data_IF_449248676978
#
_entry.id   IF_449248676978
#
_cell.length_a   1.000
_cell.length_b   1.000
_cell.length_c   1.000
_cell.angle_alpha   90.00
_cell.angle_beta   90.00
_cell.angle_gamma   90.00
#
_symmetry.space_group_name_H-M   'P 1'
#
loop_
_entity.id
_entity.type
_entity.pdbx_description
1 polymer ?
#
# COMPACT_ATOMS: atom_id res chain seq x y z
N UNK A 1 21.82 -2.49 13.52
CA UNK A 1 22.94 -1.93 13.92
C UNK A 1 24.65 -1.60 13.14
N UNK A 2 24.98 -0.20 13.28
CA UNK A 2 26.09 -0.03 12.11
C UNK A 2 26.91 0.46 13.40
N UNK A 3 28.61 0.28 12.51
CA UNK A 3 29.77 0.60 12.98
C UNK A 3 30.50 1.46 11.77
N UNK A 4 30.55 3.00 12.96
CA UNK A 4 31.15 4.22 11.88
C UNK A 4 32.32 4.14 12.38
N UNK A 5 33.04 4.28 11.27
CA UNK A 5 34.74 4.39 11.74
C UNK A 5 35.22 6.13 10.86
N UNK A 6 35.38 7.14 12.09
CA UNK A 6 35.71 8.20 12.14
C UNK A 6 37.40 8.04 11.93
N UNK A 7 37.32 9.09 10.69
CA UNK A 7 38.98 9.34 10.24
C UNK A 7 39.61 9.64 11.03
N UNK A 8 39.68 10.50 11.96
CA UNK A 8 40.23 11.11 13.47
C UNK A 8 39.32 11.33 14.76
N UNK A 9 40.65 11.32 15.80
CA UNK A 9 40.14 11.02 16.96
C UNK A 9 39.39 12.03 17.55
N UNK A 10 38.35 12.12 18.27
CA UNK A 10 37.30 13.08 18.82
C UNK A 10 37.57 14.01 20.17
N UNK A 11 38.02 15.17 19.96
CA UNK A 11 38.32 15.99 21.11
C UNK A 11 37.04 15.84 22.30
N UNK A 12 35.76 15.79 22.19
CA UNK A 12 34.97 15.39 23.17
C UNK A 12 33.93 14.29 22.46
N UNK A 13 33.82 13.21 23.58
CA UNK A 13 32.60 11.87 22.86
C UNK A 13 30.58 12.53 23.06
N UNK A 14 31.04 13.66 23.07
CA UNK A 14 29.48 13.67 23.45
C UNK A 14 28.91 14.42 21.86
N UNK A 15 29.90 14.61 21.27
CA UNK A 15 29.85 15.29 20.01
C UNK A 15 29.56 14.45 19.02
N UNK A 16 29.61 12.92 19.16
CA UNK A 16 29.11 12.07 18.23
C UNK A 16 27.96 11.42 18.53
N UNK A 17 27.57 11.52 20.26
CA UNK A 17 26.14 11.36 20.31
C UNK A 17 24.71 12.49 19.82
N UNK A 18 25.51 13.74 19.92
CA UNK A 18 24.51 14.38 19.55
C UNK A 18 24.55 14.69 18.04
N UNK A 19 25.65 14.19 17.37
CA UNK A 19 25.47 14.08 16.11
C UNK A 19 24.80 13.05 15.36
N UNK A 20 24.33 11.96 16.25
CA UNK A 20 23.47 10.79 16.21
C UNK A 20 21.92 11.13 16.42
N UNK A 21 21.72 11.87 17.60
CA UNK A 21 20.30 12.40 17.88
C UNK A 21 20.22 13.40 16.71
N UNK A 22 20.61 14.72 16.10
CA UNK A 22 20.58 15.60 15.19
C UNK A 22 19.83 15.07 13.79
N UNK A 23 20.67 13.80 13.47
CA UNK A 23 20.50 12.97 12.27
C UNK A 23 19.17 12.17 12.82
N UNK A 24 17.98 13.01 13.30
CA UNK A 24 16.70 11.78 13.18
C UNK A 24 15.78 12.36 12.70
N UNK A 25 14.70 11.82 12.37
CA UNK A 25 13.37 12.53 11.53
C UNK A 25 13.63 12.66 9.89
N UNK A 26 13.32 13.56 9.59
CA UNK A 26 13.63 13.50 7.82
C UNK A 26 14.67 14.23 7.22
N UNK A 27 15.59 13.11 6.49
CA UNK A 27 16.77 13.44 6.06
C UNK A 27 16.98 13.56 4.42
N UNK A 28 18.01 14.22 3.91
CA UNK A 28 18.31 14.14 2.50
C UNK A 28 19.49 13.19 2.58
N UNK A 29 18.73 12.34 1.60
CA UNK A 29 19.76 11.74 1.28
C UNK A 29 20.38 11.20 -0.71
N UNK A 30 21.65 11.42 -0.63
CA UNK A 30 22.06 10.61 -2.26
C UNK A 30 22.53 9.21 -2.09
N UNK A 31 21.56 8.67 -3.20
CA UNK A 31 22.36 6.98 -3.11
C UNK A 31 23.71 7.25 -3.66
N UNK A 32 24.64 5.83 -2.87
CA UNK A 32 26.44 5.66 -3.01
C UNK A 32 26.33 5.34 -4.49
N UNK A 33 27.39 5.66 -5.22
CA UNK A 33 28.24 5.42 -6.89
C UNK A 33 27.70 3.82 -7.08
N UNK A 34 27.94 3.03 -6.37
CA UNK A 34 27.31 2.00 -6.33
C UNK A 34 25.83 1.58 -5.76
N UNK A 35 24.77 1.69 -6.59
CA UNK A 35 23.63 1.32 -6.12
C UNK A 35 23.11 1.14 -7.04
N UNK A 36 22.09 0.16 -6.68
CA UNK A 36 21.14 -0.39 -7.38
C UNK A 36 19.60 0.58 -8.18
N UNK A 37 19.94 2.02 -7.82
CA UNK A 37 18.76 2.46 -7.36
C UNK A 37 19.09 4.28 -8.54
N UNK A 38 18.85 4.70 -9.44
CA UNK A 38 19.04 5.85 -10.16
C UNK A 38 19.36 6.75 -8.52
N UNK A 39 20.93 7.49 -8.88
CA UNK A 39 21.41 8.58 -8.15
C UNK A 39 20.87 9.75 -8.14
N UNK A 40 19.88 10.15 -7.16
CA UNK A 40 19.41 11.48 -7.10
C UNK A 40 18.75 11.19 -5.30
N UNK A 41 18.68 12.98 -5.29
CA UNK A 41 18.46 13.29 -3.78
C UNK A 41 17.19 12.99 -3.43
N UNK A 42 17.07 12.43 -2.57
CA UNK A 42 15.57 11.59 -2.00
C UNK A 42 15.45 12.06 -0.33
N UNK A 43 14.22 11.99 0.33
CA UNK A 43 13.96 11.91 1.36
C UNK A 43 13.74 10.74 2.03
N UNK A 44 14.46 10.29 3.16
CA UNK A 44 14.37 9.35 3.87
C UNK A 44 14.10 9.69 5.75
N UNK A 45 13.03 8.69 5.92
CA UNK A 45 13.04 9.57 7.66
C UNK A 45 13.75 7.74 8.48
N UNK A 46 14.58 8.46 10.08
CA UNK A 46 15.28 7.74 10.42
C UNK A 46 13.90 7.92 11.79
N UNK A 47 13.51 6.98 12.55
CA UNK A 47 12.19 6.90 13.27
C UNK A 47 12.77 7.54 14.29
N UNK A 48 14.57 6.33 14.63
CA UNK A 48 15.27 6.49 16.25
C UNK A 48 16.56 5.84 15.94
N UNK A 49 17.31 6.91 16.63
CA UNK A 49 18.87 6.30 16.63
C UNK A 49 19.24 6.59 18.01
N UNK A 50 20.45 5.58 18.19
CA UNK A 50 20.96 5.57 19.43
C UNK A 50 22.31 5.12 19.46
N UNK A 51 23.09 6.22 20.10
CA UNK A 51 24.57 5.32 19.87
C UNK A 51 25.02 4.20 21.58
N UNK A 52 25.47 3.26 21.82
CA UNK A 52 25.47 2.49 21.98
C UNK A 52 26.96 2.55 22.44
N UNK A 53 28.19 2.49 22.09
CA UNK A 53 29.17 2.78 22.57
C UNK A 53 30.31 3.52 21.39
N UNK A 54 31.29 4.26 22.25
CA UNK A 54 32.38 4.78 20.70
C UNK A 54 34.07 4.71 21.91
N UNK A 55 34.77 4.03 21.23
CA UNK A 55 35.58 3.67 21.44
C UNK A 55 36.68 4.64 20.67
N UNK A 56 37.34 5.92 21.49
CA UNK A 56 38.04 6.98 20.76
C UNK A 56 39.65 6.42 20.16
N UNK A 57 40.18 5.07 20.80
CA UNK A 57 41.53 4.86 20.66
C UNK A 57 41.28 4.27 19.31
N UNK A 58 40.36 3.89 18.42
CA UNK A 58 39.85 2.80 17.37
C UNK A 58 39.20 3.11 16.43
N UNK A 59 38.53 4.81 17.25
CA UNK A 59 37.74 5.71 15.98
C UNK A 59 36.81 5.56 15.92
N UNK A 60 36.09 4.17 16.51
CA UNK A 60 35.02 3.75 16.52
C UNK A 60 33.72 3.70 16.91
N UNK A 61 32.55 4.09 16.18
CA UNK A 61 31.24 4.56 17.02
C UNK A 61 30.16 2.86 16.93
N UNK A 62 29.36 2.19 17.57
CA UNK A 62 28.37 1.49 17.26
C UNK A 62 27.38 2.50 17.60
N UNK A 63 26.13 1.81 16.76
CA UNK A 63 25.11 2.83 16.75
C UNK A 63 24.09 1.66 16.81
N UNK A 64 23.08 2.19 17.06
CA UNK A 64 21.85 1.54 16.42
C UNK A 64 20.98 2.80 16.10
N UNK A 65 19.55 1.99 14.62
CA UNK A 65 19.16 2.95 13.78
C UNK A 65 18.15 2.22 13.29
N UNK A 66 16.93 2.97 13.61
CA UNK A 66 15.38 2.79 12.87
C UNK A 66 15.10 3.34 11.86
N UNK A 67 15.30 2.88 10.93
CA UNK A 67 14.45 3.76 9.79
C UNK A 67 13.69 3.26 8.72
N UNK A 68 13.58 4.10 7.76
CA UNK A 68 12.65 3.98 6.26
C UNK A 68 13.19 2.79 5.58
N UNK A 69 12.46 2.51 4.66
CA UNK A 69 12.77 1.36 3.80
C UNK A 69 13.72 2.24 2.88
N UNK A 70 15.35 1.91 2.05
CA UNK A 70 15.74 2.40 1.18
C UNK A 70 16.98 3.94 1.62
N UNK A 71 16.73 3.72 3.07
CA UNK A 71 17.69 4.55 3.71
C UNK A 71 18.95 3.92 3.41
N UNK A 72 20.10 4.53 3.04
CA UNK A 72 21.40 4.23 3.22
C UNK A 72 22.45 4.38 4.27
N UNK A 73 22.57 3.10 5.20
CA UNK A 73 23.23 3.34 6.59
C UNK A 73 24.67 3.88 6.11
N UNK A 74 24.98 3.76 5.08
CA UNK A 74 26.79 4.16 4.55
C UNK A 74 26.64 5.79 4.04
N UNK A 75 25.72 6.22 3.54
CA UNK A 75 25.28 7.69 3.34
C UNK A 75 25.42 8.28 4.71
N UNK A 76 24.56 7.67 5.39
CA UNK A 76 24.31 7.89 6.93
C UNK A 76 25.75 8.06 8.11
N UNK A 77 26.43 7.43 8.12
CA UNK A 77 27.77 7.38 8.50
C UNK A 77 29.12 8.03 8.09
N UNK A 78 28.58 8.69 6.29
CA UNK A 78 29.79 9.49 5.73
C UNK A 78 29.03 11.22 6.36
N UNK A 79 27.68 11.17 6.42
CA UNK A 79 26.93 12.54 7.03
C UNK A 79 27.33 12.90 8.95
N UNK A 80 27.47 11.20 9.51
CA UNK A 80 28.15 11.63 10.80
C UNK A 80 29.30 12.03 10.90
N UNK A 81 30.13 11.76 10.05
CA UNK A 81 31.70 11.84 9.92
C UNK A 81 31.67 13.66 9.30
N UNK A 82 31.30 14.24 8.34
CA UNK A 82 30.68 15.52 8.34
C UNK A 82 30.31 16.37 9.30
N UNK A 83 29.53 15.96 10.20
CA UNK A 83 28.85 16.84 11.17
C UNK A 83 29.66 17.12 12.63
N UNK A 84 30.69 15.81 12.42
CA UNK A 84 31.62 15.99 13.66
C UNK A 84 32.59 16.22 13.33
N UNK A 85 33.20 16.65 11.76
CA UNK A 85 34.11 17.24 11.23
C UNK A 85 35.41 16.61 11.19
N UNK A 86 35.35 15.30 11.28
CA UNK A 86 36.71 14.29 10.81
C UNK A 86 36.43 13.80 9.90
N UNK A 87 35.50 13.43 8.95
CA UNK A 87 34.94 12.74 8.20
C UNK A 87 34.64 11.39 9.05
N UNK A 88 34.15 10.09 7.85
CA UNK A 88 33.90 8.94 8.48
C UNK A 88 33.51 8.16 7.57
N UNK A 89 33.44 6.65 7.26
CA UNK A 89 32.69 5.77 6.63
C UNK A 89 32.09 4.38 7.37
N UNK A 90 31.46 4.46 6.70
CA UNK A 90 30.64 2.65 7.79
C UNK A 90 32.29 1.61 7.50
N UNK A 91 32.36 0.86 8.55
CA UNK A 91 32.96 0.04 8.64
C UNK A 91 32.37 -1.46 8.47
N UNK A 92 31.25 -1.93 9.34
CA UNK A 92 30.89 -2.61 9.30
C UNK A 92 29.27 -2.47 9.73
N UNK A 93 28.41 -3.41 9.22
CA UNK A 93 26.50 -3.41 9.43
C UNK A 93 26.05 -4.88 9.37
N UNK A 94 25.29 -5.01 10.30
CA UNK A 94 24.34 -5.86 10.90
C UNK A 94 22.77 -5.10 10.52
N UNK A 95 21.93 -6.42 9.97
CA UNK A 95 20.40 -5.62 10.17
C UNK A 95 19.72 -6.60 11.08
N UNK A 96 19.27 -5.54 12.03
CA UNK A 96 18.74 -6.70 13.81
C UNK A 96 17.32 -6.95 13.57
N UNK A 97 16.74 -6.02 12.18
CA UNK A 97 15.20 -6.29 11.84
C UNK A 97 14.77 -6.08 10.52
N UNK A 98 14.16 -6.57 9.92
CA UNK A 98 13.35 -6.22 8.69
C UNK A 98 12.05 -6.72 8.43
N UNK A 99 10.98 -5.88 8.46
CA UNK A 99 9.96 -5.53 9.00
C UNK A 99 9.39 -6.34 9.93
N UNK A 100 8.67 -7.29 9.98
CA UNK A 100 8.22 -7.97 11.11
C UNK A 100 8.97 -8.83 12.11
N UNK A 101 10.20 -9.31 11.16
CA UNK A 101 10.86 -10.56 11.45
C UNK A 101 12.21 -9.52 12.12
N UNK A 102 12.61 -9.78 13.62
CA UNK A 102 14.30 -9.23 14.33
C UNK A 102 14.94 -10.91 14.16
N UNK A 103 16.14 -10.56 14.44
CA UNK A 103 17.29 -11.54 14.96
C UNK A 103 16.42 -12.70 16.05
N UNK A 104 16.00 -12.53 16.84
CA UNK A 104 15.18 -13.34 18.52
C UNK A 104 14.25 -14.36 17.43
N UNK A 105 13.36 -13.86 16.02
CA UNK A 105 13.08 -14.71 15.54
C UNK A 105 13.31 -16.12 14.72
N UNK A 106 13.82 -16.82 15.67
CA UNK A 106 14.39 -18.33 14.90
C UNK A 106 14.97 -17.76 13.77
N UNK A 107 16.06 -16.88 13.95
CA UNK A 107 17.14 -16.61 12.86
C UNK A 107 17.58 -18.12 12.08
N UNK A 108 17.92 -18.37 11.22
CA UNK A 108 18.78 -19.62 10.95
C UNK A 108 19.78 -19.27 9.85
N UNK A 109 20.67 -20.11 9.93
CA UNK A 109 22.43 -20.14 8.87
C UNK A 109 21.87 -20.67 7.74
N UNK A 110 23.13 -20.26 6.89
CA UNK A 110 23.10 -21.19 5.70
C UNK A 110 23.11 -22.47 5.63
N UNK A 111 24.29 -23.02 6.76
CA UNK A 111 24.31 -24.80 7.27
C UNK A 111 23.55 -25.13 7.76
N UNK A 112 22.37 -24.55 8.66
CA UNK A 112 21.05 -24.99 8.96
C UNK A 112 20.58 -25.17 8.19
N UNK A 113 19.73 -24.51 7.02
CA UNK A 113 19.07 -25.06 6.05
C UNK A 113 19.83 -25.96 5.04
N UNK A 114 21.37 -26.23 5.01
CA UNK A 114 22.03 -27.46 4.68
C UNK A 114 21.64 -28.78 4.73
N UNK A 115 21.68 -28.41 6.76
CA UNK A 115 21.43 -29.85 6.98
C UNK A 115 19.69 -30.26 7.40
N UNK A 116 19.01 -29.08 7.41
CA UNK A 116 17.35 -29.58 7.30
C UNK A 116 17.11 -30.11 6.25
N UNK A 117 17.87 -29.63 4.68
CA UNK A 117 17.07 -30.43 3.70
C UNK A 117 18.31 -31.87 3.58
N UNK A 118 19.25 -32.23 4.00
CA UNK A 118 19.91 -33.35 4.19
C UNK A 118 19.50 -34.52 5.01
N UNK A 119 18.62 -33.95 6.27
CA UNK A 119 18.03 -34.87 6.90
C UNK A 119 16.38 -35.27 6.38
N UNK A 120 16.13 -34.48 6.20
CA UNK A 120 14.71 -34.63 5.13
C UNK A 120 14.90 -35.50 3.80
N UNK A 121 16.02 -35.79 3.01
CA UNK A 121 16.13 -36.61 2.12
C UNK A 121 17.11 -38.14 2.57
N UNK A 122 17.98 -38.12 3.62
CA UNK A 122 18.02 -39.22 4.58
C UNK A 122 17.27 -39.86 5.40
N UNK A 123 16.45 -39.28 5.72
CA UNK A 123 15.14 -39.78 6.79
C UNK A 123 13.76 -39.49 6.43
N UNK A 124 13.61 -38.62 5.67
CA UNK A 124 12.20 -38.27 5.48
C UNK A 124 11.68 -37.70 6.64
N UNK A 125 12.63 -36.85 7.53
CA UNK A 125 12.22 -36.58 8.63
C UNK A 125 11.90 -35.02 7.93
N UNK A 126 10.53 -34.63 8.79
CA UNK A 126 10.47 -32.84 7.90
C UNK A 126 10.25 -31.83 9.16
N UNK A 127 10.49 -32.46 10.56
CA UNK A 127 10.38 -31.51 11.67
C UNK A 127 11.45 -30.31 11.46
N UNK A 128 12.98 -30.93 11.45
CA UNK A 128 13.99 -29.52 11.07
C UNK A 128 13.31 -28.58 9.91
N UNK A 129 12.96 -29.48 8.74
CA UNK A 129 12.64 -28.64 7.36
C UNK A 129 11.71 -27.54 7.92
N UNK A 130 10.48 -28.03 8.21
CA UNK A 130 9.38 -27.54 8.93
C UNK A 130 9.59 -25.94 10.17
N UNK A 131 10.55 -25.97 10.78
CA UNK A 131 11.26 -25.13 11.77
C UNK A 131 12.05 -24.19 10.94
N UNK A 132 13.03 -24.84 9.80
CA UNK A 132 13.69 -23.37 9.22
C UNK A 132 12.81 -22.71 8.09
N UNK A 133 12.11 -23.43 7.56
CA UNK A 133 10.33 -22.90 6.55
C UNK A 133 9.21 -22.31 7.05
N UNK A 134 9.36 -21.11 7.43
CA UNK A 134 8.61 -19.94 8.03
C UNK A 134 7.16 -19.88 7.56
N UNK A 135 6.09 -20.06 7.41
CA UNK A 135 4.84 -19.65 6.61
C UNK A 135 5.08 -18.10 6.46
N UNK A 136 4.28 -17.93 5.17
CA UNK A 136 4.38 -16.34 4.87
C UNK A 136 3.93 -15.56 5.84
N UNK A 137 2.49 -16.26 6.55
CA UNK A 137 1.66 -15.23 7.51
C UNK A 137 2.27 -14.54 8.26
N UNK A 138 3.47 -14.96 8.82
CA UNK A 138 4.22 -14.57 9.52
C UNK A 138 4.57 -12.82 9.63
N UNK A 139 4.77 -12.74 7.92
CA UNK A 139 4.61 -11.26 7.70
C UNK A 139 3.95 -10.48 7.52
N UNK A 140 2.61 -10.72 7.75
CA UNK A 140 1.21 -9.81 7.69
C UNK A 140 0.87 -9.63 8.99
N UNK A 141 1.60 -9.94 10.49
CA UNK A 141 0.44 -10.08 11.38
C UNK A 141 0.83 -8.27 11.82
N UNK A 142 1.34 -7.59 11.34
CA UNK A 142 1.19 -6.24 11.50
C UNK A 142 -0.01 -5.80 10.92
N UNK A 143 -0.52 -6.73 9.83
CA UNK A 143 -1.86 -6.09 8.98
C UNK A 143 -2.96 -5.87 9.70
N UNK A 144 -4.10 -5.14 9.62
CA UNK A 144 -5.23 -5.22 9.89
C UNK A 144 -5.75 -6.26 9.27
N UNK A 145 -6.59 -7.15 10.10
CA UNK A 145 -7.33 -8.45 9.52
C UNK A 145 -8.69 -8.51 9.38
N UNK A 146 -9.28 -9.15 8.34
CA UNK A 146 -10.19 -9.38 7.80
C UNK A 146 -10.49 -10.57 7.14
N UNK A 147 -11.66 -11.48 7.94
CA UNK A 147 -11.58 -12.67 7.86
C UNK A 147 -12.84 -12.78 6.54
N UNK A 148 -12.75 -13.65 5.89
CA UNK A 148 -13.59 -14.24 4.14
C UNK A 148 -14.41 -14.91 4.35
N UNK A 149 -15.74 -15.55 3.97
CA UNK A 149 -16.05 -17.33 4.28
C UNK A 149 -15.21 -17.60 3.02
N UNK A 150 -15.54 -18.56 2.57
CA UNK A 150 -15.13 -19.93 2.40
C UNK A 150 -15.83 -19.78 0.94
N UNK A 151 -16.70 -19.19 0.54
CA UNK A 151 -17.37 -19.44 -0.56
C UNK A 151 -16.99 -18.07 -1.42
N UNK A 152 -16.25 -17.08 -0.81
CA UNK A 152 -15.83 -16.03 -1.53
C UNK A 152 -14.28 -16.07 -1.94
N UNK A 153 -13.57 -16.94 -1.00
CA UNK A 153 -12.04 -16.72 -1.05
C UNK A 153 -11.67 -17.52 -2.72
N UNK A 154 -12.20 -18.32 -3.47
CA UNK A 154 -11.70 -18.57 -4.93
C UNK A 154 -11.52 -17.42 -5.81
N UNK A 155 -13.32 -16.16 -5.71
CA UNK A 155 -12.99 -15.36 -6.24
C UNK A 155 -11.86 -14.30 -5.89
N UNK A 156 -11.79 -14.10 -4.53
CA UNK A 156 -10.40 -13.58 -4.44
C UNK A 156 -9.31 -13.78 -5.21
N UNK A 157 -9.08 -14.97 -4.80
CA UNK A 157 -7.72 -15.44 -5.96
C UNK A 157 -8.02 -15.12 -7.19
N UNK A 158 -9.07 -14.85 -8.01
CA UNK A 158 -9.15 -14.72 -9.34
C UNK A 158 -9.15 -13.53 -9.43
N UNK A 159 -8.86 -12.26 -8.53
CA UNK A 159 -9.04 -10.72 -8.46
C UNK A 159 -10.64 -10.06 -8.03
N UNK A 160 -11.32 -10.61 -7.76
CA UNK A 160 -12.54 -10.16 -7.62
C UNK A 160 -12.71 -9.29 -5.98
N UNK A 161 -13.30 -8.41 -6.00
CA UNK A 161 -13.31 -7.16 -5.00
C UNK A 161 -13.70 -8.09 -4.20
N UNK A 162 -13.58 -8.16 -2.63
CA UNK A 162 -14.45 -8.54 -1.35
C UNK A 162 -15.39 -7.97 -1.08
N UNK A 163 -16.59 -8.24 -1.35
CA UNK A 163 -18.15 -7.47 -0.95
C UNK A 163 -18.58 -7.75 0.49
N UNK A 164 -19.55 -7.19 0.92
CA UNK A 164 -19.94 -7.21 1.89
C UNK A 164 -21.00 -8.85 2.54
N UNK A 165 -21.25 -9.88 1.27
CA UNK A 165 -21.69 -10.85 1.70
C UNK A 165 -20.68 -12.04 2.04
N UNK A 166 -19.71 -11.23 2.10
CA UNK A 166 -18.23 -12.14 1.41
C UNK A 166 -17.56 -12.16 2.72
N UNK A 167 -17.61 -10.99 3.69
CA UNK A 167 -17.34 -10.54 5.16
C UNK A 167 -17.50 -11.68 5.80
N UNK A 168 -17.02 -11.75 7.04
CA UNK A 168 -17.38 -12.48 8.22
C UNK A 168 -17.07 -11.99 9.16
N UNK A 169 -15.64 -11.68 9.74
CA UNK A 169 -15.24 -10.95 10.52
C UNK A 169 -14.67 -10.09 10.28
N UNK A 170 -14.31 -8.87 11.10
CA UNK A 170 -13.20 -7.60 10.67
C UNK A 170 -12.51 -7.23 11.99
N UNK A 171 -11.49 -6.52 12.08
CA UNK A 171 -10.77 -6.06 13.32
C UNK A 171 -11.36 -4.53 13.41
N UNK A 172 -10.69 -4.57 14.22
CA UNK A 172 -11.63 -3.09 14.83
C UNK A 172 -10.36 -1.39 14.38
N UNK A 173 -10.68 -0.82 14.38
CA UNK A 173 -10.30 0.88 13.68
C UNK A 173 -9.37 0.44 12.42
N UNK A 174 -10.54 -0.04 11.32
CA UNK A 174 -9.95 0.13 9.74
C UNK A 174 -10.39 1.23 9.64
N UNK A 175 -9.73 2.03 8.84
CA UNK A 175 -9.60 3.02 8.34
C UNK A 175 -10.15 3.22 6.39
N UNK A 176 -10.41 3.99 5.72
CA UNK A 176 -10.32 3.86 4.19
C UNK A 176 -9.15 4.03 3.90
N UNK A 177 -8.67 2.95 3.00
CA UNK A 177 -7.40 3.68 2.21
C UNK A 177 -6.37 2.64 2.69
N UNK A 178 -6.79 1.96 4.55
CA UNK A 178 -5.68 1.27 5.24
C UNK A 178 -4.89 -0.12 4.26
N UNK A 179 -4.22 -0.56 4.89
CA UNK A 179 -3.48 -2.16 4.03
C UNK A 179 -4.03 -2.86 4.95
N UNK A 180 -4.96 -3.79 4.57
CA UNK A 180 -5.22 -4.81 5.46
C UNK A 180 -5.13 -6.07 4.66
N UNK A 181 -5.27 -7.48 5.57
CA UNK A 181 -4.79 -8.80 4.84
C UNK A 181 -6.50 -9.45 5.42
N UNK A 182 -6.51 -10.25 3.84
CA UNK A 182 -7.68 -10.84 3.94
C UNK A 182 -7.19 -12.29 4.26
N UNK A 183 -8.34 -12.73 5.12
CA UNK A 183 -7.87 -14.31 5.31
C UNK A 183 -9.03 -15.46 5.46
N UNK A 184 -8.70 -16.44 5.56
CA UNK A 184 -9.33 -17.62 6.02
C UNK A 184 -9.63 -17.91 7.16
N UNK A 185 -10.63 -18.83 7.44
CA UNK A 185 -11.18 -18.92 8.79
C UNK A 185 -10.36 -19.84 9.27
N UNK A 186 -9.55 -20.18 8.81
CA UNK A 186 -8.05 -21.53 9.37
C UNK A 186 -6.84 -20.59 9.85
N UNK A 187 -6.87 -19.28 9.27
CA UNK A 187 -5.61 -18.17 9.35
C UNK A 187 -4.49 -18.06 8.00
N UNK A 188 -4.97 -18.78 6.75
CA UNK A 188 -4.33 -18.81 5.66
C UNK A 188 -4.46 -17.25 4.97
N UNK A 189 -3.15 -16.22 4.56
CA UNK A 189 -3.45 -15.15 3.96
C UNK A 189 -3.76 -15.36 2.34
N UNK A 190 -4.97 -14.50 2.21
CA UNK A 190 -5.69 -14.84 0.55
C UNK A 190 -4.90 -13.50 -0.23
N UNK A 191 -5.11 -12.51 0.45
CA UNK A 191 -4.55 -11.69 -0.26
C UNK A 191 -4.13 -10.20 0.82
N UNK A 192 -3.69 -9.36 0.16
CA UNK A 192 -3.40 -8.37 0.85
C UNK A 192 -4.45 -6.97 -0.36
N UNK A 193 -5.32 -6.44 0.61
CA UNK A 193 -6.19 -5.31 -0.28
C UNK A 193 -5.73 -3.74 0.69
N UNK A 194 -6.83 -3.20 -0.16
CA UNK A 194 -6.98 -1.43 0.58
C UNK A 194 -8.30 -1.56 0.92
N UNK A 195 -8.63 -1.33 2.35
CA UNK A 195 -9.76 -0.87 2.76
C UNK A 195 -10.38 0.19 2.11
N UNK A 196 -12.37 -0.64 1.86
CA UNK A 196 -13.17 0.84 1.35
C UNK A 196 -13.87 1.10 2.26
N UNK A 197 -14.24 0.08 3.23
CA UNK A 197 -15.26 1.45 4.21
C UNK A 197 -13.86 0.82 5.61
N UNK A 198 -15.21 2.15 6.59
CA UNK A 198 -14.20 1.82 7.90
C UNK A 198 -15.15 1.04 8.40
N UNK A 199 -14.72 0.67 9.86
CA UNK A 199 -15.39 -0.54 10.58
C UNK A 199 -16.59 0.16 10.90
N UNK A 200 -17.06 0.86 11.01
CA UNK A 200 -18.62 1.47 11.94
C UNK A 200 -19.23 0.88 10.37
N UNK A 201 -18.92 0.99 9.53
CA UNK A 201 -19.70 1.43 7.87
C UNK A 201 -20.50 0.09 7.75
N UNK A 202 -18.72 -0.95 7.80
CA UNK A 202 -18.77 -2.56 8.08
C UNK A 202 -19.34 -3.30 8.62
N UNK A 203 -20.12 -2.55 9.45
CA UNK A 203 -21.03 -3.32 10.72
C UNK A 203 -22.23 -3.05 10.43
N UNK A 204 -23.09 -1.59 9.71
CA UNK A 204 -23.59 -1.39 9.31
C UNK A 204 -24.52 -1.34 8.00
N UNK A 205 -23.68 -2.01 7.20
CA UNK A 205 -24.15 -1.17 5.36
C UNK A 205 -24.89 -3.26 5.32
N UNK A 206 -25.35 -3.10 4.13
CA UNK A 206 -26.30 -4.21 3.23
C UNK A 206 -25.33 -4.44 2.62
N UNK A 207 -25.06 -3.38 1.82
CA UNK A 207 -24.28 -3.53 0.65
C UNK A 207 -23.42 -2.84 0.59
N UNK A 208 -22.44 -3.46 -0.61
CA UNK A 208 -21.14 -2.39 -0.86
C UNK A 208 -20.04 -3.76 -1.20
N UNK A 209 -18.83 -2.47 -1.67
CA UNK A 209 -17.54 -3.12 -1.45
C UNK A 209 -16.61 -3.35 -0.12
N UNK A 210 -16.09 -4.03 0.03
CA UNK A 210 -15.42 -3.66 1.73
C UNK A 210 -13.76 -3.41 1.31
N UNK A 211 -13.33 -4.36 0.25
CA UNK A 211 -11.90 -4.01 0.15
C UNK A 211 -11.29 -4.52 -1.16
N UNK A 212 -10.82 -3.44 -2.02
CA UNK A 212 -10.12 -3.53 -3.13
C UNK A 212 -8.78 -4.22 -3.37
N UNK A 213 -8.59 -5.55 -4.03
CA UNK A 213 -7.36 -6.56 -4.03
C UNK A 213 -6.23 -5.33 -4.86
N UNK A 214 -4.89 -5.11 -3.90
CA UNK A 214 -3.85 -4.61 -4.36
C UNK A 214 -2.99 -6.23 -4.47
N UNK A 215 -2.93 -7.42 -4.07
CA UNK A 215 -1.78 -8.21 -4.14
C UNK A 215 -2.52 -9.72 -3.74
N UNK A 216 -2.39 -10.64 -4.62
CA UNK A 216 -3.11 -12.00 -3.92
C UNK A 216 -1.85 -12.68 -4.04
N UNK A 217 -1.83 -13.80 -2.61
CA UNK A 217 -0.98 -14.41 -2.36
C UNK A 217 -1.39 -15.93 -2.86
N UNK A 218 -2.84 -16.31 -2.08
CA UNK A 218 -2.92 -17.54 -2.07
C UNK A 218 -3.69 -18.27 -3.90
N UNK A 219 -3.06 -19.58 -4.32
CA UNK A 219 -3.02 -19.70 -5.39
C UNK A 219 -4.77 -19.91 -6.14
N UNK A 220 -4.81 -20.31 -7.26
CA UNK A 220 -6.20 -20.40 -7.95
C UNK A 220 -6.49 -21.82 -7.24
N UNK A 221 -7.77 -21.69 -7.37
CA UNK A 221 -8.93 -23.20 -6.91
C UNK A 221 -8.03 -24.19 -6.29
N UNK A 222 -7.51 -23.41 -4.97
CA UNK A 222 -7.30 -24.28 -3.10
C UNK A 222 -8.80 -23.99 -2.58
N UNK A 223 -9.86 -23.08 -2.99
CA UNK A 223 -10.70 -23.80 -2.62
C UNK A 223 -11.96 -23.63 -3.87
N UNK A 224 -13.14 -24.45 -3.56
CA UNK A 224 -13.92 -24.56 -4.84
C UNK A 224 -14.73 -23.34 -5.02
N UNK A 225 -15.04 -23.12 -6.44
CA UNK A 225 -15.98 -22.31 -7.05
C UNK A 225 -16.90 -22.14 -6.89
N UNK A 226 -17.55 -21.15 -5.89
CA UNK A 226 -18.98 -21.34 -5.74
C UNK A 226 -19.46 -20.13 -5.69
N UNK A 227 -19.13 -19.23 -6.64
CA UNK A 227 -19.68 -17.66 -7.09
C UNK A 227 -20.93 -18.17 -7.63
N UNK A 228 -22.10 -17.15 -7.60
CA UNK A 228 -23.39 -17.42 -8.38
C UNK A 228 -24.21 -18.47 -7.60
N UNK A 229 -23.96 -19.42 -6.41
CA UNK A 229 -24.53 -20.37 -6.21
C UNK A 229 -25.01 -19.40 -4.96
N UNK A 230 -24.68 -18.13 -4.12
CA UNK A 230 -25.83 -16.87 -3.43
C UNK A 230 -27.65 -17.02 -3.83
N UNK A 231 -28.31 -16.68 -2.86
CA UNK A 231 -30.00 -16.72 -2.72
C UNK A 231 -30.08 -15.44 -4.00
N UNK A 232 -29.52 -14.59 -3.86
CA UNK A 232 -29.54 -13.44 -4.79
C UNK A 232 -29.50 -13.91 -6.22
N UNK A 233 -28.44 -14.81 -7.05
CA UNK A 233 -27.73 -15.00 -7.90
C UNK A 233 -28.85 -16.54 -8.48
N UNK A 234 -29.33 -17.19 -7.45
CA UNK A 234 -29.99 -18.23 -7.61
C UNK A 234 -31.82 -17.71 -8.30
N UNK A 235 -32.00 -16.47 -7.10
CA UNK A 235 -33.26 -15.66 -7.98
C UNK A 235 -33.19 -15.50 -9.14
N UNK A 236 -31.80 -14.70 -9.49
CA UNK A 236 -31.64 -14.16 -10.96
C UNK A 236 -31.56 -15.15 -12.08
N UNK A 237 -31.44 -16.58 -11.28
CA UNK A 237 -30.77 -17.30 -12.76
C UNK A 237 -32.23 -18.34 -12.78
N UNK A 238 -33.31 -18.16 -11.57
CA UNK A 238 -34.76 -18.99 -11.82
C UNK A 238 -35.45 -17.61 -12.33
N UNK A 239 -35.66 -16.33 -11.99
CA UNK A 239 -36.25 -15.64 -13.32
C UNK A 239 -35.97 -15.28 -14.83
N UNK A 240 -34.18 -15.36 -14.64
CA UNK A 240 -34.23 -15.82 -16.25
C UNK A 240 -34.74 -16.88 -16.82
N UNK A 241 -34.66 -17.80 -15.88
CA UNK A 241 -35.49 -19.53 -16.56
C UNK A 241 -37.07 -19.40 -16.82
N UNK A 242 -37.54 -18.34 -15.84
CA UNK A 242 -38.74 -18.03 -16.44
C UNK A 242 -39.30 -16.97 -17.10
N UNK A 243 -38.35 -16.61 -18.21
CA UNK A 243 -38.73 -15.67 -18.73
C UNK A 243 -38.69 -13.99 -18.31
N UNK A 244 -38.81 -14.19 -16.85
CA UNK A 244 -39.23 -12.65 -16.43
C UNK A 244 -37.78 -11.97 -16.26
N UNK A 245 -36.71 -12.17 -16.34
CA UNK A 245 -35.14 -11.14 -16.80
C UNK A 245 -34.71 -11.22 -18.42
N UNK A 246 -34.14 -10.90 -18.96
CA UNK A 246 -33.48 -10.89 -20.02
C UNK A 246 -32.22 -11.75 -19.83
N UNK A 247 -31.70 -12.50 -21.25
CA UNK A 247 -30.41 -13.61 -21.32
C UNK A 247 -29.58 -13.16 -20.36
N UNK A 248 -29.08 -11.91 -20.35
CA UNK A 248 -28.13 -10.96 -19.98
C UNK A 248 -28.60 -11.03 -18.90
N UNK A 249 -29.65 -10.91 -18.08
CA UNK A 249 -29.94 -10.84 -16.40
C UNK A 249 -30.31 -9.11 -16.37
N UNK A 250 -30.81 -8.56 -17.56
CA UNK A 250 -31.42 -7.41 -17.23
C UNK A 250 -33.08 -6.87 -17.03
N UNK A 251 -33.34 -5.92 -16.51
CA UNK A 251 -34.91 -6.19 -16.05
C UNK A 251 -36.18 -5.84 -17.67
N UNK A 252 -36.44 -6.34 -18.15
CA UNK A 252 -37.52 -6.83 -19.17
C UNK A 252 -39.23 -6.40 -18.26
N UNK A 253 -40.10 -6.03 -19.01
CA UNK A 253 -41.28 -5.79 -18.69
C UNK A 253 -41.98 -6.07 -17.72
N UNK A 254 -41.59 -7.66 -17.65
CA UNK A 254 -42.27 -8.67 -16.58
C UNK A 254 -41.53 -8.93 -15.34
N UNK A 255 -40.32 -7.65 -15.00
CA UNK A 255 -39.28 -7.96 -13.66
C UNK A 255 -40.35 -7.83 -12.56
N UNK A 256 -40.44 -8.26 -11.81
CA UNK A 256 -41.31 -8.18 -10.62
C UNK A 256 -40.13 -6.81 -9.19
N UNK A 257 -41.03 -5.63 -9.11
CA UNK A 257 -41.05 -5.00 -8.77
C UNK A 257 -39.60 -5.18 -7.46
N UNK A 258 -40.08 -6.13 -6.53
CA UNK A 258 -39.49 -6.38 -4.97
C UNK A 258 -37.89 -6.89 -5.73
N UNK A 259 -37.36 -6.71 -7.31
CA UNK A 259 -36.18 -7.73 -7.54
C UNK A 259 -35.68 -6.22 -7.93
N UNK A 260 -35.78 -5.17 -8.57
CA UNK A 260 -35.84 -3.97 -8.80
C UNK A 260 -35.21 -3.64 -7.89
N UNK A 261 -35.33 -2.90 -6.37
CA UNK A 261 -35.46 -2.63 -5.62
C UNK A 261 -34.21 -3.04 -4.73
N UNK A 262 -34.09 -4.52 -4.29
CA UNK A 262 -33.53 -5.41 -4.19
C UNK A 262 -31.75 -5.52 -4.86
N UNK A 263 -31.52 -5.46 -5.92
CA UNK A 263 -30.68 -5.53 -7.05
C UNK A 263 -29.91 -4.75 -7.28
N UNK A 264 -29.53 -3.99 -6.69
CA UNK A 264 -27.95 -2.37 -7.24
C UNK A 264 -26.96 -3.50 -7.76
N UNK A 265 -26.89 -3.23 -8.92
CA UNK A 265 -25.36 -3.45 -9.76
C UNK A 265 -24.28 -2.53 -9.55
N UNK A 266 -23.42 -3.30 -8.90
CA UNK A 266 -22.44 -2.57 -8.37
C UNK A 266 -20.98 -2.92 -9.37
N UNK A 267 -21.40 -3.47 -10.73
CA UNK A 267 -20.32 -3.47 -11.30
C UNK A 267 -20.03 -2.01 -12.38
N UNK A 268 -20.62 -1.14 -11.79
CA UNK A 268 -20.20 0.26 -12.58
C UNK A 268 -19.44 1.23 -11.38
N UNK A 269 -19.11 2.48 -12.04
CA UNK A 269 -18.10 3.79 -11.28
C UNK A 269 -18.92 3.98 -9.81
N UNK A 270 -17.98 3.66 -8.60
CA UNK A 270 -18.64 4.40 -8.02
C UNK A 270 -19.37 5.51 -7.70
N UNK A 271 -20.61 5.73 -7.04
CA UNK A 271 -21.08 6.83 -7.19
C UNK A 271 -20.78 7.87 -6.84
N UNK A 272 -20.50 9.63 -7.15
CA UNK A 272 -19.54 10.40 -6.65
C UNK A 272 -21.06 10.66 -5.66
N UNK A 273 -20.81 11.24 -4.42
CA UNK A 273 -21.72 11.56 -3.74
C UNK A 273 -21.66 13.24 -3.42
N UNK A 274 -23.05 13.01 -4.07
CA UNK A 274 -24.06 14.39 -4.40
C UNK A 274 -25.27 14.22 -3.67
N UNK A 275 -24.61 15.05 -2.13
CA UNK A 275 -25.67 15.54 -1.32
C UNK A 275 -26.37 16.47 -1.90
N UNK A 276 -28.40 15.77 -1.54
CA UNK A 276 -28.81 16.67 -1.53
C UNK A 276 -30.43 15.50 -1.47
N UNK A 277 -30.96 16.37 -0.19
CA UNK A 277 -32.61 15.98 -0.10
C UNK A 277 -32.33 15.05 1.39
N UNK A 278 -32.58 15.53 2.53
CA UNK A 278 -33.19 15.01 3.84
C UNK A 278 -34.67 15.20 3.39
N UNK A 279 -35.85 14.53 3.01
CA UNK A 279 -37.34 15.36 3.34
C UNK A 279 -37.18 14.37 5.03
N UNK A 280 -37.70 15.94 5.63
CA UNK A 280 -38.37 15.63 7.40
C UNK A 280 -39.47 14.62 7.20
N UNK A 281 -39.79 13.86 7.80
CA UNK A 281 -41.12 13.33 7.91
C UNK A 281 -41.78 14.03 9.75
N UNK A 282 -43.20 14.65 9.09
CA UNK A 282 -43.73 15.21 10.66
C UNK A 282 -43.87 14.35 11.28
N UNK A 283 -43.87 14.39 12.30
CA UNK A 283 -44.83 13.97 13.31
C UNK A 283 -45.49 14.88 14.82
N UNK A 284 -46.64 14.89 14.79
CA UNK A 284 -46.99 15.80 15.81
C UNK A 284 -46.79 15.94 17.06
N UNK A 285 -46.29 17.22 18.55
CA UNK A 285 -46.99 17.51 19.54
C UNK A 285 -46.87 19.08 19.74
N UNK A 286 -47.60 19.77 20.03
CA UNK A 286 -47.36 20.57 21.19
C UNK A 286 -47.78 20.48 22.18
N UNK A 287 -47.94 21.13 23.38
CA UNK A 287 -47.25 22.53 23.47
C UNK A 287 -46.19 22.83 24.51
N UNK A 288 -45.58 23.70 24.55
CA UNK A 288 -45.34 24.74 25.74
C UNK A 288 -44.87 25.93 25.58
N UNK A 289 -44.93 27.11 25.96
CA UNK A 289 -44.44 28.54 25.34
C UNK A 289 -43.77 28.91 26.46
N UNK A 290 -42.90 29.54 26.51
CA UNK A 290 -41.89 30.57 27.16
C UNK A 290 -40.96 31.78 26.21
N UNK A 291 -41.58 32.76 26.27
CA UNK A 291 -40.93 33.76 25.95
C UNK A 291 -39.57 33.93 26.54
N UNK A 292 -38.22 34.31 25.78
CA UNK A 292 -37.91 35.95 25.80
C UNK A 292 -37.10 36.47 24.45
N UNK A 293 -37.62 37.54 24.65
CA UNK A 293 -36.71 38.44 23.20
C UNK A 293 -35.68 39.09 23.56
N UNK A 294 -34.85 38.82 22.73
CA UNK A 294 -33.66 40.49 22.20
C UNK A 294 -33.09 40.62 20.85
N UNK A 295 -33.31 41.60 20.82
CA UNK A 295 -32.89 42.13 19.00
C UNK A 295 -31.26 42.39 18.84
N UNK A 296 -30.45 43.02 17.84
CA UNK A 296 -30.01 42.60 17.52
C UNK A 296 -28.66 44.07 17.43
N UNK A 297 -27.48 43.47 16.78
CA UNK A 297 -26.74 44.57 16.43
C UNK A 297 -25.31 44.16 15.01
N UNK A 298 -25.67 44.32 13.80
CA UNK A 298 -24.70 45.29 13.48
C UNK A 298 -23.46 45.24 13.44
N UNK A 299 -22.33 45.12 12.58
CA UNK A 299 -22.14 46.05 11.37
C UNK A 299 -20.75 44.59 10.43
N UNK A 300 -20.97 44.54 9.17
CA UNK A 300 -20.46 45.33 7.81
C UNK A 300 -19.37 45.12 7.57
N UNK A 301 -19.09 44.39 6.06
CA UNK A 301 -18.20 45.02 5.45
C UNK A 301 -17.97 43.85 4.24
N UNK A 302 -18.35 43.35 3.50
CA UNK A 302 -18.46 43.78 1.87
C UNK A 302 -17.05 44.24 1.31
N UNK A 303 -16.14 43.48 0.21
CA UNK A 303 -16.75 43.14 -0.87
C UNK A 303 -16.08 42.21 -1.79
N UNK A 304 -16.52 41.54 -2.79
CA UNK A 304 -16.97 41.16 -3.86
C UNK A 304 -16.13 41.94 -4.64
N UNK A 305 -15.64 41.21 -6.20
CA UNK A 305 -15.63 39.86 -6.61
C UNK A 305 -14.95 40.03 -8.03
N UNK A 306 -14.46 38.68 -8.34
CA UNK A 306 -14.73 38.51 -10.02
C UNK A 306 -13.19 38.81 -10.22
N UNK A 307 -12.86 38.13 -11.91
CA UNK A 307 -12.55 37.02 -12.00
C UNK A 307 -11.39 37.30 -13.66
N UNK A 308 -10.71 36.24 -13.92
CA UNK A 308 -10.30 35.83 -15.04
C UNK A 308 -9.11 36.94 -15.42
N UNK A 309 -8.17 36.40 -16.90
CA UNK A 309 -7.11 36.59 -17.18
C UNK A 309 -7.04 37.55 -18.06
N UNK A 310 -5.94 38.24 -18.29
CA UNK A 310 -4.96 38.04 -19.58
C UNK A 310 -3.30 38.17 -19.73
N UNK A 311 -3.33 37.63 -20.74
CA UNK A 311 -1.41 37.65 -21.69
C UNK A 311 -0.90 38.99 -21.60
N UNK A 312 0.91 38.39 -21.41
CA UNK A 312 1.44 39.41 -21.80
C UNK A 312 2.63 38.55 -22.30
N UNK A 313 2.62 38.47 -24.14
CA UNK A 313 4.11 37.66 -24.62
C UNK A 313 4.92 39.56 -24.57
N UNK A 314 6.03 39.64 -24.43
CA UNK A 314 7.41 40.07 -24.87
C UNK A 314 8.94 39.26 -25.03
N UNK A 315 9.46 39.95 -25.96
CA UNK A 315 10.68 38.78 -26.76
C UNK A 315 11.65 39.33 -26.10
N UNK A 316 12.62 37.91 -26.63
CA UNK A 316 13.81 37.89 -26.33
C UNK A 316 15.00 37.37 -26.23
N UNK A 317 15.25 37.09 -27.78
CA UNK A 317 15.97 35.92 -28.49
C UNK A 317 17.38 35.68 -28.40
N UNK A 318 18.14 34.60 -28.55
CA UNK A 318 18.96 34.08 -29.63
C UNK A 318 19.39 32.79 -29.21
N UNK A 319 19.42 32.08 -30.67
CA UNK A 319 20.54 30.88 -31.21
C UNK A 319 20.13 29.46 -30.47
N UNK A 320 19.65 28.28 -31.47
CA UNK A 320 20.39 27.49 -31.89
C UNK A 320 19.90 26.01 -32.66
N UNK A 321 19.92 26.09 -33.70
CA UNK A 321 18.84 24.79 -34.33
C UNK A 321 19.67 23.57 -34.99
N UNK A 322 18.92 22.18 -34.52
CA UNK A 322 19.57 21.38 -35.29
C UNK A 322 18.99 20.20 -34.15
N UNK A 323 17.74 19.50 -34.70
CA UNK A 323 17.31 18.08 -34.09
C UNK A 323 16.24 17.43 -35.01
N UNK A 324 15.84 18.00 -35.86
CA UNK A 324 14.76 17.62 -36.75
C UNK A 324 15.08 16.49 -37.63
N UNK A 325 16.41 16.22 -38.19
CA UNK A 325 16.48 15.33 -39.48
C UNK A 325 16.91 13.98 -38.90
N UNK A 326 17.16 13.40 -37.20
CA UNK A 326 17.39 12.38 -37.31
C UNK A 326 15.72 11.10 -37.19
N UNK A 327 14.99 11.56 -36.90
CA UNK A 327 13.69 11.15 -36.59
C UNK A 327 12.92 10.31 -37.70
N UNK A 328 13.10 10.69 -39.15
CA UNK A 328 12.54 10.50 -40.62
C UNK A 328 13.88 9.62 -41.24
N UNK A 329 14.74 9.05 -40.55
CA UNK A 329 15.65 8.70 -41.06
C UNK A 329 15.82 6.78 -40.57
N UNK A 330 15.46 7.19 -39.62
CA UNK A 330 15.50 5.60 -38.65
C UNK A 330 14.02 5.02 -38.85
N UNK A 331 13.04 6.02 -39.56
CA UNK A 331 11.49 5.11 -39.79
C UNK A 331 11.66 4.44 -41.29
N UNK A 332 12.70 4.81 -41.63
CA UNK A 332 12.72 4.07 -43.26
C UNK A 332 13.27 2.78 -43.09
N UNK A 333 14.27 2.84 -42.50
CA UNK A 333 15.80 1.52 -42.22
C UNK A 333 14.67 0.50 -41.71
N UNK A 334 13.17 0.73 -40.94
CA UNK A 334 12.95 -0.01 -39.69
C UNK A 334 11.64 -0.64 -40.83
N UNK A 335 11.53 -0.35 -42.00
CA UNK A 335 10.65 -0.87 -43.24
C UNK A 335 11.18 -1.65 -43.87
N UNK A 336 12.33 -1.50 -44.35
CA UNK A 336 13.29 -2.11 -44.89
C UNK A 336 13.37 -3.53 -44.64
N UNK A 337 14.04 -3.51 -43.41
CA UNK A 337 14.55 -4.85 -42.41
C UNK A 337 13.13 -5.81 -42.50
N UNK A 338 11.95 -5.04 -42.20
CA UNK A 338 10.79 -5.91 -41.85
C UNK A 338 10.04 -6.24 -43.66
N UNK A 339 10.57 -6.01 -44.43
CA UNK A 339 10.38 -6.31 -45.69
C UNK A 339 11.11 -7.72 -46.22
N UNK A 340 12.50 -7.53 -46.05
CA UNK A 340 13.54 -9.00 -46.52
C UNK A 340 13.07 -10.07 -45.16
N UNK A 341 12.97 -9.61 -44.41
CA UNK A 341 12.74 -11.07 -43.22
C UNK A 341 11.03 -11.69 -43.27
N UNK A 342 10.13 -11.19 -44.33
CA UNK A 342 9.33 -11.87 -44.93
C UNK A 342 9.01 -12.32 -46.10
N UNK A 343 10.32 -12.79 -47.12
CA UNK A 343 10.55 -13.20 -47.94
C UNK A 343 12.00 -14.43 -47.96
N UNK A 344 12.45 -14.80 -46.78
CA UNK A 344 12.93 -16.28 -46.66
C UNK A 344 12.25 -16.69 -45.81
N UNK A 345 11.00 -17.02 -45.70
CA UNK A 345 10.12 -17.70 -44.96
C UNK A 345 9.30 -18.12 -45.57
N UNK A 346 9.10 -18.32 -46.80
CA UNK A 346 8.01 -18.93 -47.79
C UNK A 346 8.71 -19.90 -48.90
#
# INVERSE_FOLDING_TARGET
IGIVRLHSALSDNLKLNRAVETLTGALFQRPPLISAVKRQLRIRTIYESKLIEYDPDRNLGVFWVSCEAGTYIRTLCVHLGLLVGTGGHMQELRRVRSGVLTENDDMVTMHDILDAQHVYDTTKDESYLRRVVRPLEILLVNYKRIVVKDSAVNAICYGAKLMIPGLLRFADNIEVGQEVVLMTTKGEAIAVAIAQMTTAVMATCDHGVVAKIKRVIMERDSYPRRWGLGPMAQRKKGLIKEGKLDKHGKPNANTPKDFMDGYKDLSGKLPELTGTGVKTVASSSTPMVTEVTSTPVKNEAAIVTTSTPMSVDDDDGDDDNGKGEKKSAKKKDKKEKKKKKKKDKD
#
